data_IF_625272627300
#
_entry.id   IF_625272627300
#
_cell.length_a   1.000
_cell.length_b   1.000
_cell.length_c   1.000
_cell.angle_alpha   90.00
_cell.angle_beta   90.00
_cell.angle_gamma   90.00
#
_symmetry.space_group_name_H-M   'P 1'
#
loop_
_entity.id
_entity.type
_entity.pdbx_description
1 polymer ?
#
# COMPACT_ATOMS: atom_id res chain seq x y z
N UNK A 1 10.41 85.91 -16.35
CA UNK A 1 11.16 84.68 -16.24
C UNK A 1 10.07 83.91 -16.07
N UNK A 2 9.99 83.02 -17.25
CA UNK A 2 8.86 82.14 -17.01
C UNK A 2 9.63 80.64 -16.76
N UNK A 3 9.59 80.15 -15.64
CA UNK A 3 9.92 78.70 -15.34
C UNK A 3 9.48 77.63 -16.40
N UNK A 4 10.42 77.25 -17.00
CA UNK A 4 10.13 76.12 -17.92
C UNK A 4 9.98 74.87 -16.82
N UNK A 5 8.91 74.34 -17.02
CA UNK A 5 8.71 72.44 -16.31
C UNK A 5 9.93 71.63 -16.88
N UNK A 6 10.70 71.56 -16.28
CA UNK A 6 11.26 70.03 -16.85
C UNK A 6 10.51 68.87 -17.01
N UNK A 7 9.69 68.55 -18.06
CA UNK A 7 9.05 67.27 -18.34
C UNK A 7 10.13 66.17 -17.97
N UNK A 8 9.37 64.99 -17.10
CA UNK A 8 9.96 64.28 -17.15
C UNK A 8 9.93 63.05 -18.04
N UNK A 9 11.25 63.04 -18.40
CA UNK A 9 11.05 62.20 -19.74
C UNK A 9 9.91 60.57 -19.34
N UNK A 10 9.44 60.77 -20.09
CA UNK A 10 8.21 59.36 -20.48
C UNK A 10 9.07 57.94 -21.02
N UNK A 11 10.03 58.07 -21.18
CA UNK A 11 10.57 57.11 -21.65
C UNK A 11 12.14 56.14 -21.03
N UNK A 12 12.51 55.70 -20.39
CA UNK A 12 13.22 54.77 -19.76
C UNK A 12 14.25 55.01 -20.33
N UNK A 13 14.13 54.73 -21.90
CA UNK A 13 15.56 53.98 -22.51
C UNK A 13 15.07 54.49 -24.02
N UNK A 14 15.82 55.01 -25.02
CA UNK A 14 15.79 54.48 -26.48
C UNK A 14 17.14 54.13 -27.05
N UNK A 15 16.97 53.51 -28.46
CA UNK A 15 17.50 52.84 -29.55
C UNK A 15 18.74 52.04 -28.57
N UNK A 16 18.66 51.51 -27.66
CA UNK A 16 19.70 50.19 -27.34
C UNK A 16 19.54 48.87 -28.30
N UNK A 17 20.91 49.07 -28.09
CA UNK A 17 21.12 47.33 -29.01
C UNK A 17 20.81 45.83 -28.69
N UNK A 18 20.42 45.42 -29.36
CA UNK A 18 19.81 43.93 -28.59
C UNK A 18 19.59 42.99 -29.95
N UNK A 19 20.21 41.68 -29.37
CA UNK A 19 20.08 40.80 -30.80
C UNK A 19 17.88 40.18 -30.56
N UNK A 20 17.52 40.50 -32.03
CA UNK A 20 16.41 39.28 -31.87
C UNK A 20 16.10 38.04 -32.66
N UNK A 21 15.41 37.59 -31.97
CA UNK A 21 14.97 35.96 -32.60
C UNK A 21 13.58 36.12 -32.81
N UNK A 22 13.11 36.42 -34.59
CA UNK A 22 11.73 36.10 -35.06
C UNK A 22 10.91 34.73 -34.49
N UNK A 23 11.24 33.97 -33.96
CA UNK A 23 10.62 32.52 -33.43
C UNK A 23 10.70 31.65 -34.22
N UNK A 24 10.00 32.47 -35.57
CA UNK A 24 10.06 31.72 -37.01
C UNK A 24 11.28 30.94 -37.29
N UNK A 25 12.45 31.48 -37.10
CA UNK A 25 13.13 31.29 -38.15
C UNK A 25 14.99 31.34 -37.01
N UNK A 26 16.06 30.71 -37.81
CA UNK A 26 17.10 30.49 -37.02
C UNK A 26 18.02 32.05 -36.99
N UNK A 27 17.47 33.06 -37.92
CA UNK A 27 18.01 34.12 -38.07
C UNK A 27 17.92 34.49 -36.70
N UNK A 28 19.67 35.31 -36.69
CA UNK A 28 19.63 36.81 -35.85
C UNK A 28 20.00 37.62 -35.98
N UNK A 29 18.70 39.05 -35.63
CA UNK A 29 18.48 40.21 -36.31
C UNK A 29 19.35 40.87 -35.45
N UNK A 30 20.20 41.89 -35.61
CA UNK A 30 20.57 42.88 -35.21
C UNK A 30 19.49 44.27 -34.82
N UNK A 31 19.20 44.24 -33.60
CA UNK A 31 18.13 45.37 -33.38
C UNK A 31 18.21 47.00 -32.24
N UNK A 32 17.50 47.42 -32.37
CA UNK A 32 17.52 48.42 -31.73
C UNK A 32 15.96 48.21 -30.68
N UNK A 33 16.23 48.69 -29.52
CA UNK A 33 14.68 48.51 -28.38
C UNK A 33 14.65 50.28 -27.69
N UNK A 34 13.65 50.41 -27.28
CA UNK A 34 12.86 51.58 -26.73
C UNK A 34 11.59 50.70 -25.60
N UNK A 35 12.23 51.54 -24.37
CA UNK A 35 11.27 51.18 -23.37
C UNK A 35 10.42 52.92 -22.91
N UNK A 36 8.88 52.48 -23.16
CA UNK A 36 7.78 53.57 -22.73
C UNK A 36 7.15 53.27 -21.67
N UNK A 37 7.85 53.49 -20.48
CA UNK A 37 7.37 52.99 -19.17
C UNK A 37 5.71 53.81 -19.24
N UNK A 38 5.30 54.75 -19.49
CA UNK A 38 4.11 55.06 -19.34
C UNK A 38 2.88 54.14 -20.32
N UNK A 39 3.59 53.87 -21.83
CA UNK A 39 2.71 53.23 -22.61
C UNK A 39 2.75 51.74 -22.02
N UNK A 40 3.34 51.56 -20.68
CA UNK A 40 3.96 49.96 -20.57
C UNK A 40 4.31 48.92 -21.88
N UNK A 41 5.38 49.79 -22.49
CA UNK A 41 5.68 48.74 -24.14
C UNK A 41 7.32 48.68 -24.03
N UNK A 42 7.68 47.83 -24.45
CA UNK A 42 8.97 47.45 -25.07
C UNK A 42 8.82 47.04 -26.41
N UNK A 43 9.27 48.67 -27.62
CA UNK A 43 9.29 48.38 -28.70
C UNK A 43 10.75 47.90 -29.23
N UNK A 44 10.07 47.25 -30.67
CA UNK A 44 11.67 46.63 -31.14
C UNK A 44 11.67 47.38 -32.52
N UNK A 45 12.80 47.87 -32.71
CA UNK A 45 13.22 48.99 -34.04
C UNK A 45 13.98 48.46 -34.48
N UNK A 46 14.12 47.89 -36.31
CA UNK A 46 15.36 47.24 -36.88
C UNK A 46 16.59 48.66 -37.71
N UNK A 47 17.03 48.74 -37.97
CA UNK A 47 18.76 49.17 -38.23
C UNK A 47 18.15 50.48 -39.09
N UNK A 48 16.58 50.70 -40.04
CA UNK A 48 16.41 51.87 -40.53
C UNK A 48 15.35 52.23 -39.41
N UNK A 49 15.05 52.29 -37.95
CA UNK A 49 14.16 52.96 -37.58
C UNK A 49 12.84 52.20 -37.34
N UNK A 50 12.57 51.60 -38.29
CA UNK A 50 11.06 51.10 -38.62
C UNK A 50 10.76 49.94 -37.25
N UNK A 51 9.56 50.14 -37.09
CA UNK A 51 9.00 49.53 -35.23
C UNK A 51 8.92 47.75 -36.55
N UNK A 52 9.32 46.76 -35.51
CA UNK A 52 9.26 45.25 -36.33
C UNK A 52 8.32 44.71 -35.59
N UNK A 53 8.27 45.16 -34.29
CA UNK A 53 7.48 44.59 -33.22
C UNK A 53 7.50 45.05 -32.33
N UNK A 54 6.41 45.10 -30.91
CA UNK A 54 5.36 45.88 -29.57
C UNK A 54 5.66 44.77 -28.80
N UNK A 55 6.15 45.01 -27.64
CA UNK A 55 5.79 43.95 -26.31
C UNK A 55 5.31 44.69 -25.46
N UNK A 56 3.85 44.05 -24.62
CA UNK A 56 3.44 44.87 -23.80
C UNK A 56 4.33 44.32 -22.45
N UNK A 57 4.83 45.15 -21.58
CA UNK A 57 5.53 45.22 -20.07
C UNK A 57 4.71 43.32 -18.94
N UNK A 58 3.58 43.45 -19.21
CA UNK A 58 2.76 42.54 -18.29
C UNK A 58 3.30 41.34 -19.35
N UNK A 59 3.22 41.14 -19.87
CA UNK A 59 4.33 39.69 -20.76
C UNK A 59 4.84 39.22 -20.73
N UNK A 60 5.82 40.10 -20.55
CA UNK A 60 7.43 39.92 -20.61
C UNK A 60 7.80 39.17 -19.35
N UNK A 61 8.25 37.86 -19.91
CA UNK A 61 9.12 36.90 -19.32
C UNK A 61 10.64 36.67 -19.65
N UNK A 62 11.46 36.58 -18.51
CA UNK A 62 12.66 36.39 -18.53
C UNK A 62 12.87 34.65 -18.68
N UNK A 63 13.63 34.56 -19.80
CA UNK A 63 13.95 32.86 -19.80
C UNK A 63 15.22 33.02 -18.54
N UNK A 64 15.51 31.79 -18.09
CA UNK A 64 16.40 31.31 -17.22
C UNK A 64 17.61 30.78 -17.87
N UNK A 65 18.04 30.63 -19.12
CA UNK A 65 18.82 30.41 -20.01
C UNK A 65 19.82 31.58 -20.55
N UNK A 66 20.76 31.94 -19.25
CA UNK A 66 21.77 33.28 -19.84
C UNK A 66 22.96 32.66 -20.19
N UNK A 67 24.03 31.99 -20.81
CA UNK A 67 24.86 31.47 -21.38
C UNK A 67 26.39 32.64 -21.45
N UNK A 68 25.98 33.94 -20.98
CA UNK A 68 26.36 35.07 -21.42
C UNK A 68 26.32 36.34 -20.56
N UNK A 69 26.03 36.32 -19.75
CA UNK A 69 25.78 37.87 -18.80
C UNK A 69 24.55 38.28 -19.41
N UNK A 70 23.48 38.20 -20.10
CA UNK A 70 22.51 38.80 -20.62
C UNK A 70 21.38 38.89 -20.06
N UNK A 71 20.03 39.83 -20.42
CA UNK A 71 19.02 39.41 -19.89
C UNK A 71 18.24 39.35 -21.63
N UNK A 72 17.98 37.58 -21.48
CA UNK A 72 17.08 37.05 -22.69
C UNK A 72 15.01 37.34 -22.16
N UNK A 73 15.03 37.90 -22.96
CA UNK A 73 13.12 37.94 -22.31
C UNK A 73 12.64 37.57 -23.69
N UNK A 74 11.07 36.62 -23.54
CA UNK A 74 10.24 36.53 -24.53
C UNK A 74 8.57 37.00 -23.99
N UNK A 75 8.09 36.86 -24.68
CA UNK A 75 6.86 36.60 -23.82
C UNK A 75 5.49 35.76 -23.90
N UNK A 76 5.34 36.04 -22.57
CA UNK A 76 4.47 34.66 -22.04
C UNK A 76 4.66 33.56 -21.57
N UNK A 77 4.60 32.22 -21.54
CA UNK A 77 4.84 31.21 -21.33
C UNK A 77 5.69 30.86 -22.26
N UNK A 78 7.03 30.34 -22.21
CA UNK A 78 7.58 29.70 -23.07
C UNK A 78 7.78 28.26 -23.58
N UNK A 79 7.32 29.03 -24.97
CA UNK A 79 7.04 27.45 -25.93
C UNK A 79 8.00 27.93 -26.98
N UNK A 80 9.06 26.95 -27.25
CA UNK A 80 10.31 26.80 -28.11
C UNK A 80 10.10 27.83 -29.54
N UNK A 81 9.15 28.12 -30.24
CA UNK A 81 8.85 28.83 -31.25
C UNK A 81 8.72 29.98 -30.68
N UNK A 82 8.94 30.98 -29.64
CA UNK A 82 8.74 32.01 -29.51
C UNK A 82 9.54 33.04 -29.74
N UNK A 83 9.59 34.40 -29.64
CA UNK A 83 10.34 35.54 -30.18
C UNK A 83 11.14 35.86 -29.02
N UNK A 84 12.23 35.96 -29.50
CA UNK A 84 12.95 36.56 -28.46
C UNK A 84 13.95 37.78 -28.31
N UNK A 85 13.96 38.71 -27.47
CA UNK A 85 15.37 39.58 -27.13
C UNK A 85 16.35 39.28 -26.16
N UNK A 86 17.45 39.32 -26.73
CA UNK A 86 18.94 39.17 -25.96
C UNK A 86 18.98 40.88 -25.60
N UNK A 87 19.19 41.39 -24.39
CA UNK A 87 19.75 42.36 -23.69
C UNK A 87 21.15 42.50 -22.94
N UNK A 88 22.10 43.13 -23.52
CA UNK A 88 23.22 43.00 -22.88
C UNK A 88 24.00 43.92 -22.13
N UNK A 89 23.00 45.54 -22.26
CA UNK A 89 23.09 46.91 -21.82
C UNK A 89 22.52 46.84 -19.96
N UNK A 90 23.75 47.04 -19.31
CA UNK A 90 22.91 46.89 -17.87
C UNK A 90 22.14 47.98 -17.80
N UNK A 91 22.36 49.01 -17.83
CA UNK A 91 21.34 50.31 -17.49
C UNK A 91 20.01 49.93 -17.81
N UNK A 92 19.65 49.31 -19.56
CA UNK A 92 18.50 49.05 -19.91
C UNK A 92 18.17 47.36 -19.27
N UNK A 93 18.77 46.61 -19.01
CA UNK A 93 18.62 45.54 -18.21
C UNK A 93 17.54 46.24 -16.68
N UNK A 94 18.54 47.12 -15.94
CA UNK A 94 18.43 47.92 -14.61
C UNK A 94 16.59 48.27 -14.85
N UNK A 95 16.62 49.45 -15.90
CA UNK A 95 15.51 49.45 -16.37
C UNK A 95 13.85 48.34 -16.86
N UNK A 96 14.27 47.60 -17.46
CA UNK A 96 13.51 46.13 -17.19
C UNK A 96 13.38 46.11 -16.19
N UNK A 97 14.03 45.78 -15.61
CA UNK A 97 13.60 44.48 -14.14
C UNK A 97 12.88 45.72 -13.19
N UNK A 98 13.04 46.46 -13.05
CA UNK A 98 12.28 47.65 -12.45
C UNK A 98 10.92 48.29 -12.87
N UNK A 99 10.69 47.88 -14.04
CA UNK A 99 9.46 48.38 -14.94
C UNK A 99 8.36 47.10 -15.09
N UNK A 100 9.21 45.90 -14.61
CA UNK A 100 8.32 44.46 -15.18
C UNK A 100 8.13 43.44 -13.81
N UNK A 101 7.53 43.95 -13.10
CA UNK A 101 7.63 43.07 -11.60
C UNK A 101 7.04 41.47 -11.79
N UNK A 102 6.70 41.21 -13.19
CA UNK A 102 6.25 39.68 -13.25
C UNK A 102 7.25 38.84 -14.32
N UNK A 103 8.56 39.77 -14.19
CA UNK A 103 9.68 38.96 -14.89
C UNK A 103 9.72 37.68 -15.07
N UNK A 104 10.06 37.43 -13.61
CA UNK A 104 10.48 36.09 -13.03
C UNK A 104 9.62 34.76 -12.64
N UNK A 105 8.40 35.39 -12.84
CA UNK A 105 7.04 34.71 -12.70
C UNK A 105 6.66 33.40 -13.80
N UNK A 106 7.04 32.53 -13.29
CA UNK A 106 6.93 31.04 -14.54
C UNK A 106 5.50 31.17 -14.12
N UNK A 107 4.76 31.42 -15.71
CA UNK A 107 3.16 31.11 -15.31
C UNK A 107 3.07 29.37 -16.48
N UNK A 108 2.58 28.27 -15.00
CA UNK A 108 1.91 27.04 -15.38
C UNK A 108 0.90 27.05 -15.71
N UNK A 109 0.73 26.86 -17.20
CA UNK A 109 -0.53 26.91 -18.42
C UNK A 109 -1.39 26.18 -17.28
N UNK A 110 -2.52 26.14 -17.48
CA UNK A 110 -3.62 25.19 -17.57
C UNK A 110 -3.53 23.91 -17.98
N UNK A 111 -3.20 23.34 -18.85
CA UNK A 111 -2.60 22.74 -19.88
C UNK A 111 -1.39 21.95 -18.72
N UNK A 112 -0.54 22.24 -18.51
CA UNK A 112 0.67 21.80 -17.95
C UNK A 112 0.38 21.16 -16.59
N UNK A 113 -1.05 22.05 -15.92
CA UNK A 113 -1.07 21.12 -14.87
C UNK A 113 -2.20 19.99 -15.22
N UNK A 114 -2.60 20.02 -16.40
CA UNK A 114 -3.38 19.59 -16.43
C UNK A 114 -3.14 17.83 -16.95
N UNK A 115 -1.62 17.71 -17.71
CA UNK A 115 -0.42 16.60 -18.06
C UNK A 115 -0.32 16.59 -16.35
N UNK A 116 0.18 17.18 -15.72
CA UNK A 116 0.84 16.98 -14.38
C UNK A 116 0.07 16.09 -13.64
N UNK A 117 -1.17 16.30 -13.64
CA UNK A 117 -2.70 15.44 -12.96
C UNK A 117 -3.05 14.41 -13.97
N UNK A 118 -2.64 14.02 -15.09
CA UNK A 118 -2.85 13.13 -15.63
C UNK A 118 -1.94 12.04 -15.43
N UNK A 119 -0.60 12.12 -15.01
CA UNK A 119 0.77 11.53 -15.26
C UNK A 119 0.59 11.06 -13.45
N UNK A 120 0.06 12.04 -12.47
CA UNK A 120 -0.14 11.66 -11.17
C UNK A 120 -1.23 10.75 -11.43
N UNK A 121 -2.27 10.94 -11.70
CA UNK A 121 -3.57 9.79 -12.02
C UNK A 121 -2.66 8.21 -12.78
N UNK A 122 -2.49 8.26 -13.58
CA UNK A 122 -1.45 7.12 -14.18
C UNK A 122 -0.47 6.67 -13.49
N UNK A 123 0.21 7.45 -12.56
CA UNK A 123 1.23 6.35 -11.55
C UNK A 123 0.15 6.09 -10.73
N UNK A 124 -0.99 6.97 -9.74
CA UNK A 124 -1.15 6.22 -9.00
C UNK A 124 -2.21 4.85 -9.39
N UNK A 125 -2.91 4.89 -10.09
CA UNK A 125 -3.37 3.22 -10.77
C UNK A 125 -2.57 2.32 -11.48
N UNK A 126 -1.56 2.86 -11.93
CA UNK A 126 -0.44 1.70 -12.10
C UNK A 126 0.23 1.04 -10.65
N UNK A 127 0.17 1.98 -9.74
CA UNK A 127 0.60 1.35 -8.12
C UNK A 127 -0.59 0.35 -7.77
N UNK A 128 -1.21 0.94 -8.07
CA UNK A 128 -2.63 0.31 -7.61
C UNK A 128 -2.98 -0.86 -8.06
N UNK A 129 -3.15 -1.05 -9.69
CA UNK A 129 -2.68 -2.49 -10.48
C UNK A 129 -1.82 -3.22 -10.16
N UNK A 130 -0.56 -2.44 -9.56
CA UNK A 130 0.80 -4.02 -8.95
C UNK A 130 -0.08 -4.46 -8.00
N UNK A 131 -0.87 -3.37 -6.84
CA UNK A 131 -0.98 -4.26 -5.57
C UNK A 131 -2.06 -5.16 -5.24
N UNK A 132 -3.07 -4.92 -5.87
CA UNK A 132 -4.49 -5.19 -6.19
C UNK A 132 -4.63 -6.54 -7.15
N UNK A 133 -3.49 -6.26 -8.75
CA UNK A 133 -4.17 -7.43 -9.53
C UNK A 133 -2.62 -7.98 -9.92
N UNK A 134 -1.30 -7.56 -9.82
CA UNK A 134 -0.24 -8.36 -10.20
C UNK A 134 0.50 -9.10 -9.08
N UNK A 135 0.48 -8.73 -8.65
CA UNK A 135 1.43 -9.13 -6.56
C UNK A 135 0.27 -10.43 -6.40
N UNK A 136 -0.91 -9.82 -5.88
CA UNK A 136 -1.75 -11.03 -5.88
C UNK A 136 -1.86 -12.20 -6.89
N UNK A 137 -1.83 -12.53 -8.16
CA UNK A 137 -1.53 -13.28 -8.76
C UNK A 137 -0.34 -13.65 -9.30
N UNK A 138 0.50 -13.24 -9.07
CA UNK A 138 2.13 -13.75 -9.23
C UNK A 138 2.55 -14.32 -7.72
N UNK A 139 1.88 -13.62 -7.19
CA UNK A 139 2.26 -14.73 -5.61
C UNK A 139 1.65 -16.15 -5.71
N UNK A 140 0.30 -16.70 -5.89
CA UNK A 140 0.12 -17.35 -5.84
C UNK A 140 0.43 -18.44 -7.23
N UNK A 141 1.14 -18.34 -8.02
CA UNK A 141 1.88 -18.64 -9.24
C UNK A 141 3.46 -18.69 -8.47
N UNK A 142 4.18 -18.30 -7.98
CA UNK A 142 5.26 -18.24 -7.46
C UNK A 142 5.28 -19.57 -6.16
N UNK A 143 4.17 -19.19 -5.40
CA UNK A 143 3.73 -20.28 -3.95
C UNK A 143 3.61 -21.81 -4.52
N UNK A 144 3.95 -22.22 -5.81
CA UNK A 144 4.16 -23.47 -6.36
C UNK A 144 5.62 -24.10 -6.58
N UNK A 145 6.12 -23.13 -6.93
CA UNK A 145 7.76 -22.79 -7.05
C UNK A 145 8.61 -23.30 -5.48
N UNK A 146 8.06 -23.25 -4.44
CA UNK A 146 8.62 -22.76 -3.06
C UNK A 146 8.89 -24.06 -2.67
N UNK A 147 10.11 -24.59 -2.12
CA UNK A 147 10.15 -26.01 -1.64
C UNK A 147 10.12 -25.99 -0.25
N UNK A 148 9.32 -26.95 0.39
CA UNK A 148 8.61 -26.97 1.68
C UNK A 148 9.60 -26.59 2.70
N UNK A 149 11.03 -26.88 2.50
CA UNK A 149 11.79 -26.59 3.56
C UNK A 149 12.12 -25.22 3.38
N UNK A 150 11.91 -24.50 2.55
CA UNK A 150 12.01 -23.05 2.16
C UNK A 150 10.84 -22.37 2.53
N UNK A 151 9.77 -22.92 2.71
CA UNK A 151 8.54 -22.54 3.07
C UNK A 151 8.42 -22.40 4.61
N UNK A 152 9.14 -23.42 5.45
CA UNK A 152 8.72 -24.13 6.98
C UNK A 152 9.96 -23.01 7.18
N UNK A 153 10.99 -22.32 6.72
CA UNK A 153 11.47 -20.96 7.15
C UNK A 153 11.25 -20.38 7.36
N UNK A 154 10.53 -19.25 5.94
CA UNK A 154 9.87 -18.35 6.17
C UNK A 154 8.75 -18.32 7.29
N UNK A 155 8.34 -19.55 7.40
CA UNK A 155 6.83 -19.73 8.00
C UNK A 155 7.34 -19.42 10.34
N UNK A 156 8.98 -20.09 10.32
CA UNK A 156 9.48 -20.16 11.86
C UNK A 156 10.33 -18.44 11.61
N UNK A 157 10.72 -17.69 10.62
CA UNK A 157 11.50 -16.18 10.61
C UNK A 157 9.74 -15.11 10.93
N UNK A 158 8.44 -15.66 10.02
CA UNK A 158 7.24 -14.52 10.86
C UNK A 158 6.82 -15.10 12.08
N UNK A 159 7.02 -16.28 12.16
CA UNK A 159 6.76 -16.88 13.96
C UNK A 159 7.48 -15.88 14.70
N UNK A 160 8.50 -15.79 14.81
CA UNK A 160 9.66 -15.04 15.70
C UNK A 160 9.53 -13.66 15.60
N UNK A 161 8.92 -13.21 14.35
CA UNK A 161 8.34 -11.77 14.02
C UNK A 161 7.24 -11.67 15.22
N UNK A 162 6.47 -12.10 15.00
CA UNK A 162 5.15 -12.13 15.82
C UNK A 162 5.33 -12.47 17.13
N UNK A 163 6.05 -13.22 17.70
CA UNK A 163 6.90 -13.36 19.13
C UNK A 163 6.99 -12.24 19.66
N UNK A 164 8.11 -11.15 19.27
CA UNK A 164 8.54 -10.17 19.45
C UNK A 164 7.43 -8.67 19.27
N UNK A 165 6.47 -9.13 18.34
CA UNK A 165 5.47 -7.75 18.59
C UNK A 165 5.12 -7.61 19.86
N UNK A 166 4.50 -9.08 19.93
CA UNK A 166 3.04 -9.51 21.17
C UNK A 166 4.38 -9.05 22.45
N UNK A 167 5.72 -9.91 22.75
CA UNK A 167 6.09 -10.34 24.14
C UNK A 167 7.13 -8.82 23.55
N UNK A 168 6.78 -7.53 23.20
CA UNK A 168 7.03 -6.50 23.46
C UNK A 168 5.89 -5.21 24.01
N UNK A 169 5.02 -5.66 24.20
CA UNK A 169 3.54 -5.57 24.52
C UNK A 169 3.05 -6.19 26.14
N UNK A 170 3.54 -7.18 26.61
CA UNK A 170 2.96 -8.10 27.55
C UNK A 170 4.56 -8.73 28.11
N UNK A 171 4.53 -8.33 29.16
CA UNK A 171 6.21 -8.88 29.58
C UNK A 171 5.54 -10.51 30.67
N UNK A 172 6.04 -11.58 29.73
CA UNK A 172 6.11 -13.10 30.24
C UNK A 172 6.21 -14.04 29.04
N UNK A 173 6.32 -15.05 29.00
CA UNK A 173 6.45 -15.77 28.54
C UNK A 173 4.97 -15.85 27.34
N UNK A 174 4.92 -15.99 26.10
CA UNK A 174 4.28 -16.00 25.08
C UNK A 174 3.21 -16.87 24.94
N UNK A 175 3.90 -18.37 25.36
CA UNK A 175 3.38 -19.30 25.02
C UNK A 175 3.08 -20.02 26.26
N UNK A 176 1.76 -20.81 26.35
CA UNK A 176 1.36 -21.64 27.23
C UNK A 176 2.08 -23.09 27.07
N UNK A 177 2.57 -23.47 28.05
CA UNK A 177 3.31 -24.48 28.45
C UNK A 177 2.80 -25.60 29.37
N UNK A 178 1.89 -25.73 29.35
CA UNK A 178 0.75 -27.08 30.05
C UNK A 178 0.80 -28.40 29.30
N UNK A 179 1.86 -29.05 29.97
CA UNK A 179 2.12 -30.53 28.84
C UNK A 179 1.01 -31.37 29.12
N UNK A 180 -0.04 -31.47 29.66
CA UNK A 180 -1.43 -32.15 29.60
C UNK A 180 -2.61 -31.31 28.46
N UNK A 181 -2.06 -29.99 28.21
CA UNK A 181 -2.90 -29.70 27.59
C UNK A 181 -2.84 -29.55 26.17
N UNK A 182 -1.43 -29.07 26.11
CA UNK A 182 -0.31 -29.13 24.59
C UNK A 182 -0.62 -31.01 24.27
N UNK A 183 -0.63 -32.03 25.09
CA UNK A 183 -0.61 -33.24 24.68
C UNK A 183 -1.43 -33.86 24.25
N UNK A 184 -3.26 -32.98 24.38
CA UNK A 184 -4.62 -32.87 24.23
C UNK A 184 -4.22 -32.57 22.89
N UNK A 185 -4.20 -31.63 22.60
CA UNK A 185 -4.03 -30.74 21.92
C UNK A 185 -3.37 -31.01 20.15
N UNK A 186 -2.58 -31.52 20.57
CA UNK A 186 -1.99 -32.54 19.11
C UNK A 186 -2.48 -33.74 18.92
N UNK A 187 -3.34 -34.44 19.55
CA UNK A 187 -3.74 -35.45 19.80
C UNK A 187 -5.38 -35.58 18.78
N UNK A 188 -5.87 -33.81 19.03
CA UNK A 188 -7.01 -33.42 18.53
C UNK A 188 -6.16 -33.13 16.81
N UNK A 189 -5.40 -32.16 16.55
CA UNK A 189 -4.88 -32.10 15.45
C UNK A 189 -4.53 -33.47 14.67
N UNK A 190 -4.21 -34.10 15.52
CA UNK A 190 -3.26 -35.67 14.65
C UNK A 190 -4.83 -36.17 14.22
N UNK A 191 -5.63 -36.43 15.01
CA UNK A 191 -6.96 -37.01 14.60
C UNK A 191 -7.71 -36.19 13.25
N UNK A 192 -7.40 -34.82 13.33
CA UNK A 192 -7.90 -34.22 11.97
C UNK A 192 -7.21 -34.28 11.12
N UNK A 193 -6.28 -34.39 11.03
CA UNK A 193 -5.19 -34.70 10.00
C UNK A 193 -5.03 -36.26 9.24
N UNK A 194 -6.06 -36.99 9.52
CA UNK A 194 -5.99 -38.45 9.21
C UNK A 194 -6.11 -38.99 7.86
N UNK A 195 -5.98 -39.62 6.84
CA UNK A 195 -5.80 -39.31 5.88
C UNK A 195 -5.41 -38.09 4.60
N UNK A 196 -4.57 -37.38 4.80
CA UNK A 196 -4.23 -36.34 4.58
C UNK A 196 -2.69 -36.08 4.47
N UNK A 197 -2.06 -36.19 3.55
CA UNK A 197 -0.45 -35.61 4.00
C UNK A 197 -0.35 -34.14 3.22
N UNK A 198 0.60 -33.99 4.29
CA UNK A 198 1.24 -32.22 4.24
C UNK A 198 2.43 -32.78 4.04
N UNK A 199 3.18 -31.60 3.54
CA UNK A 199 4.66 -31.47 2.98
C UNK A 199 6.08 -31.31 4.22
N UNK A 200 5.08 -30.95 5.06
CA UNK A 200 6.01 -30.23 6.92
C UNK A 200 4.81 -30.86 7.75
N UNK A 201 5.23 -31.65 8.94
CA UNK A 201 4.91 -31.31 10.20
C UNK A 201 4.35 -30.52 10.49
N UNK A 202 2.54 -30.44 10.89
CA UNK A 202 2.04 -29.74 11.66
C UNK A 202 2.50 -29.13 12.88
N UNK A 203 2.45 -28.06 13.37
CA UNK A 203 3.10 -28.13 15.21
C UNK A 203 1.49 -26.63 15.12
N UNK A 204 0.92 -27.09 16.40
CA UNK A 204 0.09 -26.54 16.75
C UNK A 204 0.26 -25.88 18.44
N UNK A 205 0.57 -24.54 18.75
CA UNK A 205 1.06 -23.75 19.71
C UNK A 205 -0.35 -22.50 20.17
N UNK A 206 -0.25 -23.11 21.69
CA UNK A 206 -0.97 -21.95 22.46
C UNK A 206 0.00 -20.82 22.83
N UNK A 207 -0.70 -19.43 22.59
CA UNK A 207 -0.41 -18.26 23.05
C UNK A 207 -0.98 -17.66 24.25
N UNK A 208 -1.11 -17.45 25.01
CA UNK A 208 -1.60 -16.57 26.28
C UNK A 208 -2.13 -15.23 25.57
N UNK A 209 -2.70 -14.81 24.97
CA UNK A 209 -3.51 -13.89 24.65
C UNK A 209 -5.27 -13.73 24.34
N UNK A 210 -6.07 -12.82 25.15
CA UNK A 210 -7.13 -13.01 25.32
C UNK A 210 -8.27 -12.49 23.85
N UNK A 211 -7.45 -12.22 22.66
CA UNK A 211 -7.82 -12.02 21.34
C UNK A 211 -8.80 -13.69 21.22
N UNK A 212 -9.62 -13.47 20.51
CA UNK A 212 -10.55 -14.73 19.83
C UNK A 212 -9.39 -15.03 17.89
N UNK A 213 -8.56 -15.23 18.10
CA UNK A 213 -8.21 -16.07 16.48
C UNK A 213 -7.22 -17.48 16.88
N UNK A 214 -7.09 -17.34 15.79
CA UNK A 214 -6.35 -18.91 15.63
C UNK A 214 -5.80 -18.26 13.74
N UNK A 215 -4.99 -18.80 13.90
CA UNK A 215 -4.00 -18.54 12.49
C UNK A 215 -3.05 -19.39 11.93
N UNK A 216 -2.81 -19.97 10.29
CA UNK A 216 -2.00 -20.63 10.30
C UNK A 216 -0.61 -19.99 9.25
N UNK A 217 0.48 -20.13 9.77
CA UNK A 217 1.22 -19.91 9.01
C UNK A 217 2.78 -20.67 8.09
N UNK A 218 3.38 -20.07 6.97
CA UNK A 218 4.03 -21.33 5.78
C UNK A 218 4.74 -21.77 7.03
N UNK A 219 4.84 -23.35 6.36
CA UNK A 219 5.57 -24.15 7.12
C UNK A 219 5.02 -25.04 7.98
N UNK A 220 3.22 -25.05 8.17
CA UNK A 220 2.96 -25.72 8.72
C UNK A 220 2.33 -25.26 10.32
N UNK A 221 2.87 -24.15 10.94
CA UNK A 221 2.54 -23.73 12.17
C UNK A 221 1.09 -23.09 12.57
N UNK A 222 0.74 -23.61 13.21
CA UNK A 222 -0.82 -22.92 13.63
C UNK A 222 -0.55 -22.76 15.05
N UNK A 223 -0.70 -21.37 15.16
CA UNK A 223 -0.97 -20.83 16.26
C UNK A 223 -2.46 -20.40 16.61
N UNK A 224 -2.82 -20.60 18.07
CA UNK A 224 -4.21 -20.67 18.59
C UNK A 224 -4.01 -19.89 19.85
N UNK A 225 -5.14 -18.78 19.99
CA UNK A 225 -5.21 -17.81 20.91
C UNK A 225 -5.91 -18.49 22.25
N UNK A 226 -5.30 -17.91 23.01
CA UNK A 226 -6.23 -18.53 24.64
C UNK A 226 -7.97 -18.00 24.77
N UNK A 227 -8.48 -17.09 24.04
CA UNK A 227 -9.37 -16.03 24.35
C UNK A 227 -10.59 -17.07 22.78
N UNK A 228 -9.63 -17.83 22.22
CA UNK A 228 -10.43 -18.59 21.09
C UNK A 228 -10.67 -19.95 21.79
N UNK A 229 -10.11 -20.56 22.96
CA UNK A 229 -10.25 -21.53 23.76
C UNK A 229 -11.43 -21.14 24.58
N UNK A 230 -11.01 -20.26 24.96
CA UNK A 230 -12.11 -19.07 26.23
C UNK A 230 -13.57 -19.22 25.38
N UNK A 231 -13.83 -18.70 24.59
CA UNK A 231 -14.97 -18.30 23.69
C UNK A 231 -15.63 -20.02 23.59
N UNK A 232 -14.55 -20.73 23.16
CA UNK A 232 -15.60 -22.37 22.51
C UNK A 232 -15.85 -23.11 23.56
N UNK A 233 -17.44 -22.92 23.34
CA UNK A 233 -18.16 -23.51 24.18
C UNK A 233 -17.98 -25.13 24.45
N UNK A 234 -17.43 -25.96 23.21
CA UNK A 234 -17.33 -27.66 23.22
C UNK A 234 -15.99 -27.49 22.76
N UNK A 235 -15.60 -28.83 22.57
CA UNK A 235 -14.52 -28.82 22.26
C UNK A 235 -14.42 -29.37 20.09
N UNK A 236 -15.85 -29.47 19.82
CA UNK A 236 -15.99 -29.40 18.82
C UNK A 236 -15.87 -28.51 18.01
N UNK A 237 -15.77 -27.28 18.88
CA UNK A 237 -15.75 -26.02 18.53
C UNK A 237 -14.31 -25.26 18.03
N UNK A 238 -13.37 -25.88 18.82
CA UNK A 238 -12.13 -25.40 18.61
C UNK A 238 -11.60 -26.85 17.71
N UNK A 239 -12.29 -27.83 16.98
CA UNK A 239 -11.68 -28.82 16.49
C UNK A 239 -12.08 -28.03 14.80
N UNK A 240 -13.49 -28.10 14.69
CA UNK A 240 -13.76 -27.00 13.70
C UNK A 240 -13.28 -25.96 12.83
N UNK A 241 -12.46 -24.58 14.27
CA UNK A 241 -11.65 -24.19 13.82
C UNK A 241 -9.96 -24.49 13.41
N UNK A 242 -9.49 -25.97 13.95
CA UNK A 242 -8.15 -26.19 13.65
C UNK A 242 -8.38 -27.09 12.37
N UNK A 243 -9.32 -27.59 12.01
CA UNK A 243 -9.28 -27.58 10.46
C UNK A 243 -9.60 -27.11 9.60
N UNK A 244 -10.47 -26.10 9.83
CA UNK A 244 -10.10 -24.99 9.18
C UNK A 244 -8.98 -24.46 8.70
N UNK A 245 -8.06 -24.07 9.76
CA UNK A 245 -6.74 -23.29 9.65
C UNK A 245 -5.67 -24.64 9.02
N UNK A 246 -5.93 -26.22 8.75
CA UNK A 246 -5.12 -27.11 8.38
C UNK A 246 -5.64 -26.89 6.89
N UNK A 247 -7.17 -26.77 6.70
CA UNK A 247 -7.26 -26.49 5.39
C UNK A 247 -6.48 -25.27 4.68
N UNK A 248 -6.16 -24.40 5.32
CA UNK A 248 -5.29 -22.97 4.91
C UNK A 248 -3.75 -23.55 4.32
N UNK A 249 -3.49 -24.77 5.42
CA UNK A 249 -2.25 -25.38 5.20
C UNK A 249 -2.02 -25.99 3.76
N UNK A 250 -3.29 -26.92 4.13
CA UNK A 250 -3.15 -28.06 2.94
C UNK A 250 -3.17 -27.17 1.50
N UNK A 251 -3.82 -26.09 1.49
CA UNK A 251 -3.75 -25.13 0.26
C UNK A 251 -2.69 -24.52 -0.29
N UNK A 252 -1.69 -24.50 0.91
CA UNK A 252 -0.49 -23.35 0.74
C UNK A 252 -0.97 -21.85 0.96
N UNK A 253 -2.00 -21.44 1.41
CA UNK A 253 -2.64 -20.19 1.23
C UNK A 253 -1.73 -18.80 2.27
N UNK A 254 -1.09 -19.15 3.39
CA UNK A 254 -0.02 -18.53 4.63
C UNK A 254 1.29 -18.16 3.81
N UNK A 255 1.99 -19.34 2.24
CA UNK A 255 3.07 -18.50 1.97
C UNK A 255 2.57 -17.84 0.61
N UNK A 256 0.91 -18.29 -0.20
CA UNK A 256 0.79 -16.83 -0.91
C UNK A 256 0.43 -15.44 -0.26
N UNK A 257 0.34 -15.74 1.21
CA UNK A 257 -0.03 -14.26 1.74
C UNK A 257 1.07 -13.69 2.42
N UNK A 258 2.10 -14.25 2.94
CA UNK A 258 3.51 -13.99 3.08
C UNK A 258 4.15 -13.20 1.74
N UNK A 259 4.29 -14.01 0.48
CA UNK A 259 4.66 -13.68 -0.87
C UNK A 259 3.91 -12.49 -1.09
N UNK A 260 2.58 -11.86 -1.10
CA UNK A 260 1.41 -10.71 -1.24
C UNK A 260 1.91 -9.84 -0.20
N UNK A 261 2.11 -10.02 0.76
CA UNK A 261 2.76 -8.84 1.87
C UNK A 261 4.27 -8.12 1.51
N UNK A 262 4.70 -9.18 1.03
CA UNK A 262 6.53 -8.93 1.42
C UNK A 262 6.49 -8.26 -0.26
N UNK A 263 5.79 -8.48 -1.47
CA UNK A 263 5.70 -7.97 -2.70
C UNK A 263 5.26 -6.61 -2.47
N UNK A 264 4.01 -6.21 -1.72
CA UNK A 264 3.27 -4.92 -1.48
C UNK A 264 4.23 -4.04 -0.70
N UNK A 265 4.88 -4.97 0.26
CA UNK A 265 5.47 -3.63 1.65
C UNK A 265 6.89 -3.63 0.24
N UNK A 266 7.81 -4.33 -0.61
CA UNK A 266 8.85 -4.24 -1.30
C UNK A 266 8.65 -2.58 -2.28
N UNK A 267 6.79 -3.04 -2.55
CA UNK A 267 6.44 -2.18 -4.01
C UNK A 267 6.76 -0.90 -3.35
N UNK A 268 5.70 -0.51 -1.93
CA UNK A 268 5.78 0.38 -1.01
C UNK A 268 7.19 1.62 -0.56
N UNK A 269 8.32 0.33 -0.23
CA UNK A 269 9.33 1.09 -0.03
C UNK A 269 10.52 1.84 -1.14
N UNK A 270 9.54 0.49 -2.86
CA UNK A 270 10.43 1.49 -3.73
C UNK A 270 10.08 2.77 -4.35
N UNK A 271 8.50 2.51 -3.69
CA UNK A 271 7.59 4.09 -3.97
C UNK A 271 8.20 5.48 -2.83
N UNK A 272 7.97 5.07 -1.79
CA UNK A 272 8.34 6.00 -0.68
C UNK A 272 9.86 6.22 -0.53
N UNK A 273 10.91 5.93 -0.89
CA UNK A 273 12.17 5.47 -1.10
C UNK A 273 12.97 5.14 0.09
N UNK A 274 11.93 4.24 1.18
CA UNK A 274 12.76 3.61 1.98
C UNK A 274 13.52 2.24 1.66
N UNK A 275 15.08 2.66 1.48
CA UNK A 275 15.76 1.32 1.09
C UNK A 275 16.29 0.48 2.25
N UNK A 276 15.57 0.70 3.51
CA UNK A 276 16.42 0.13 4.70
C UNK A 276 15.59 -1.51 5.31
N UNK A 277 14.47 -1.44 4.10
CA UNK A 277 13.94 -3.05 4.64
C UNK A 277 13.42 -3.23 6.01
N UNK A 278 13.50 -2.68 6.96
CA UNK A 278 13.34 -2.45 8.13
C UNK A 278 11.64 -2.40 8.30
N UNK A 279 11.28 -1.57 7.90
CA UNK A 279 9.41 -1.70 7.97
C UNK A 279 8.61 -2.70 6.89
N UNK A 280 9.67 -3.28 5.92
CA UNK A 280 9.16 -4.14 5.31
C UNK A 280 8.78 -5.26 5.74
N UNK A 281 9.71 -6.25 6.97
CA UNK A 281 9.22 -6.86 7.61
C UNK A 281 8.12 -7.03 9.26
N UNK A 282 8.42 -5.57 9.72
CA UNK A 282 7.60 -5.21 10.61
C UNK A 282 6.54 -4.95 10.14
N UNK A 283 5.86 -4.52 8.97
CA UNK A 283 4.52 -4.77 8.09
C UNK A 283 3.77 -6.12 8.02
N UNK A 284 5.27 -6.94 7.31
CA UNK A 284 4.62 -8.35 7.41
C UNK A 284 4.03 -9.40 8.44
N UNK A 285 4.52 -9.09 9.56
CA UNK A 285 3.98 -9.69 10.71
C UNK A 285 2.41 -9.37 11.18
N UNK A 286 2.19 -7.77 11.32
CA UNK A 286 1.04 -7.27 11.59
C UNK A 286 -0.37 -7.88 10.21
N UNK A 287 0.56 -7.67 8.64
CA UNK A 287 -0.45 -7.84 7.46
C UNK A 287 -0.63 -8.99 7.46
N UNK A 288 -0.27 -10.43 7.80
CA UNK A 288 -0.55 -11.96 8.20
C UNK A 288 -1.52 -12.48 8.98
N UNK A 289 -1.42 -11.64 10.01
CA UNK A 289 -2.18 -11.57 10.83
C UNK A 289 -3.81 -10.88 10.79
N UNK A 290 -3.77 -9.68 10.00
CA UNK A 290 -4.82 -9.15 9.88
C UNK A 290 -5.07 -9.44 8.06
N UNK A 291 -4.40 -10.57 7.80
CA UNK A 291 -4.85 -10.60 6.19
C UNK A 291 -6.37 -11.09 5.70
N UNK A 292 -7.26 -10.80 5.12
CA UNK A 292 -8.45 -10.79 4.99
C UNK A 292 -8.18 -12.19 3.67
N UNK A 293 -8.77 -13.38 3.58
CA UNK A 293 -8.85 -14.06 2.88
C UNK A 293 -9.92 -13.80 1.65
N UNK A 294 -9.74 -13.99 0.68
CA UNK A 294 -11.21 -14.28 -0.58
C UNK A 294 -12.30 -15.24 -0.25
N UNK A 295 -13.48 -15.19 -0.21
CA UNK A 295 -14.47 -15.89 -0.29
C UNK A 295 -14.05 -17.06 -0.81
N UNK A 296 -13.73 -17.35 -2.33
CA UNK A 296 -13.05 -18.38 -2.14
C UNK A 296 -12.03 -19.78 -2.25
N UNK A 297 -11.01 -18.54 -1.13
CA UNK A 297 -10.23 -19.57 -0.53
C UNK A 297 -11.08 -19.85 1.25
N UNK A 298 -11.69 -19.13 1.70
CA UNK A 298 -12.39 -19.34 2.62
C UNK A 298 -13.11 -20.91 2.25
N UNK A 299 -14.02 -20.66 1.21
CA UNK A 299 -14.69 -21.82 0.96
C UNK A 299 -14.31 -23.13 0.65
N UNK A 300 -13.17 -22.85 -0.06
CA UNK A 300 -11.79 -24.61 0.18
C UNK A 300 -11.54 -24.90 1.47
N UNK A 301 -11.31 -23.75 2.30
CA UNK A 301 -11.20 -24.28 3.89
C UNK A 301 -11.97 -24.86 4.52
N UNK A 302 -13.12 -24.26 4.23
CA UNK A 302 -14.63 -24.61 4.72
C UNK A 302 -14.81 -26.14 4.26
N UNK A 303 -14.60 -26.40 2.88
CA UNK A 303 -14.37 -27.75 2.24
C UNK A 303 -13.74 -28.88 2.88
N UNK A 304 -12.59 -28.33 3.19
CA UNK A 304 -11.49 -29.12 3.68
C UNK A 304 -11.40 -29.53 5.63
N UNK A 305 -12.14 -28.81 5.91
CA UNK A 305 -12.54 -28.78 7.48
C UNK A 305 -13.50 -29.37 7.56
N UNK A 306 -14.75 -29.41 6.58
CA UNK A 306 -15.97 -30.60 6.67
C UNK A 306 -15.57 -31.43 6.31
N UNK A 307 -14.76 -32.14 5.52
CA UNK A 307 -14.91 -33.01 4.91
C UNK A 307 -13.46 -34.07 6.03
N UNK A 308 -12.26 -33.15 6.89
CA UNK A 308 -11.70 -33.45 7.82
C UNK A 308 -12.38 -33.44 9.10
N UNK A 309 -13.62 -32.65 9.77
CA UNK A 309 -14.06 -33.46 11.07
C UNK A 309 -15.27 -34.73 10.69
N UNK A 310 -15.79 -34.41 9.58
CA UNK A 310 -16.38 -35.83 9.49
C UNK A 310 -15.42 -37.14 9.19
N UNK A 311 -14.73 -36.97 8.60
CA UNK A 311 -13.22 -38.45 8.54
C UNK A 311 -12.94 -38.41 10.23
N UNK A 312 -12.15 -37.73 11.01
CA UNK A 312 -12.30 -37.66 12.67
C UNK A 312 -13.36 -38.16 13.25
N UNK A 313 -14.79 -38.48 12.84
CA UNK A 313 -15.96 -38.70 13.45
C UNK A 313 -16.37 -37.06 14.27
N UNK A 314 -16.21 -36.26 13.58
CA UNK A 314 -16.57 -35.42 14.58
C UNK A 314 -17.61 -34.14 13.51
N UNK A 315 -19.12 -33.89 14.51
CA UNK A 315 -19.85 -33.50 13.34
C UNK A 315 -19.49 -32.33 12.61
N UNK A 316 -19.84 -32.44 11.30
CA UNK A 316 -19.51 -30.86 10.60
C UNK A 316 -20.58 -29.73 10.85
N UNK A 317 -21.37 -29.88 11.88
CA UNK A 317 -22.30 -29.02 12.86
C UNK A 317 -21.56 -27.82 13.57
N UNK A 318 -20.33 -28.80 13.90
CA UNK A 318 -19.08 -27.91 14.60
C UNK A 318 -18.76 -26.50 14.13
N UNK A 319 -19.00 -26.40 12.73
CA UNK A 319 -18.05 -25.12 12.50
C UNK A 319 -19.35 -24.36 12.05
N UNK A 320 -20.80 -24.91 12.05
CA UNK A 320 -21.71 -23.83 11.59
C UNK A 320 -22.18 -23.16 13.22
N UNK A 321 -22.01 -23.63 14.26
CA UNK A 321 -21.94 -23.62 15.60
C UNK A 321 -20.98 -22.36 16.08
N UNK A 322 -20.01 -22.53 15.86
CA UNK A 322 -18.91 -21.74 15.95
C UNK A 322 -19.16 -20.49 15.22
N UNK A 323 -19.54 -20.43 13.68
CA UNK A 323 -19.59 -19.26 13.15
C UNK A 323 -21.23 -18.59 14.04
N UNK A 324 -21.87 -19.25 14.63
CA UNK A 324 -23.10 -18.23 15.37
C UNK A 324 -22.48 -17.71 16.18
N UNK A 325 -22.16 -18.40 16.95
CA UNK A 325 -21.38 -18.08 18.59
C UNK A 325 -20.84 -16.82 17.51
N UNK A 326 -19.78 -16.80 16.67
CA UNK A 326 -18.94 -15.43 16.26
C UNK A 326 -19.63 -14.61 15.74
N UNK A 327 -20.84 -14.75 15.48
CA UNK A 327 -22.01 -13.55 14.88
C UNK A 327 -23.02 -13.34 15.75
N UNK A 328 -23.15 -14.02 16.88
CA UNK A 328 -23.84 -13.25 17.88
C UNK A 328 -22.94 -12.33 18.65
N UNK A 329 -21.25 -12.84 18.82
CA UNK A 329 -20.80 -11.79 19.81
C UNK A 329 -20.43 -10.29 18.40
N UNK A 330 -20.42 -10.47 17.42
CA UNK A 330 -20.80 -9.61 15.91
C UNK A 330 -20.96 -8.26 16.57
N UNK A 331 -20.18 -7.02 16.49
CA UNK A 331 -20.64 -5.74 17.01
C UNK A 331 -19.95 -5.25 18.61
N UNK A 332 -19.38 -6.05 19.62
CA UNK A 332 -18.08 -5.65 20.23
C UNK A 332 -17.26 -5.12 19.67
N UNK A 333 -16.70 -3.97 20.08
CA UNK A 333 -15.41 -3.82 19.69
C UNK A 333 -14.11 -4.76 20.01
N UNK A 334 -14.44 -5.05 21.31
CA UNK A 334 -12.98 -6.33 21.65
C UNK A 334 -12.78 -7.49 20.56
N UNK A 335 -13.69 -7.76 19.61
CA UNK A 335 -14.21 -8.96 18.51
C UNK A 335 -13.48 -8.23 16.95
N UNK A 336 -13.31 -7.15 16.91
CA UNK A 336 -13.34 -6.75 15.72
C UNK A 336 -11.81 -6.83 15.26
N UNK A 337 -10.97 -6.94 15.91
CA UNK A 337 -9.19 -7.43 15.67
C UNK A 337 -9.20 -9.18 15.51
N UNK A 338 -10.02 -9.70 15.82
CA UNK A 338 -9.69 -11.40 16.14
C UNK A 338 -9.78 -11.87 14.66
N UNK A 339 -10.10 -13.49 14.80
CA UNK A 339 -10.43 -14.59 13.52
C UNK A 339 -11.57 -13.89 12.75
N UNK A 340 -12.68 -13.29 13.09
CA UNK A 340 -13.92 -12.50 12.20
C UNK A 340 -13.43 -12.15 11.34
N UNK A 341 -11.76 -10.94 11.55
CA UNK A 341 -11.13 -9.95 10.74
C UNK A 341 -10.70 -10.68 9.43
N UNK A 342 -10.18 -11.83 9.27
CA UNK A 342 -9.11 -12.77 8.90
C UNK A 342 -10.37 -13.59 8.21
N UNK A 343 -11.34 -13.95 8.55
CA UNK A 343 -12.23 -15.76 8.03
C UNK A 343 -14.05 -14.80 8.65
N UNK A 344 -14.20 -13.82 7.51
CA UNK A 344 -15.20 -13.59 8.09
C UNK A 344 -16.67 -14.13 7.72
N UNK A 345 -17.32 -14.86 9.45
CA UNK A 345 -18.32 -15.71 9.15
C UNK A 345 -19.90 -15.00 8.89
N UNK A 346 -20.46 -16.07 8.03
CA UNK A 346 -21.41 -15.70 7.46
C UNK A 346 -22.69 -17.02 7.20
N UNK A 347 -23.93 -16.46 7.17
CA UNK A 347 -25.02 -17.78 7.33
C UNK A 347 -24.75 -18.48 6.40
N UNK A 348 -24.28 -18.10 5.54
CA UNK A 348 -24.21 -18.88 3.97
C UNK A 348 -23.06 -19.83 4.44
N UNK A 349 -21.63 -19.77 4.89
CA UNK A 349 -21.09 -20.27 5.35
C UNK A 349 -21.81 -21.53 6.37
N UNK A 350 -21.99 -21.15 7.43
CA UNK A 350 -23.27 -22.11 8.76
C UNK A 350 -24.10 -22.79 7.62
N UNK A 351 -24.65 -22.24 7.09
CA UNK A 351 -25.77 -23.10 6.25
C UNK A 351 -24.95 -24.41 5.40
N UNK A 352 -23.84 -24.11 4.22
CA UNK A 352 -23.14 -24.86 4.36
C UNK A 352 -22.72 -26.00 5.25
N UNK A 353 -21.96 -25.48 6.08
CA UNK A 353 -21.53 -26.59 6.82
C UNK A 353 -22.57 -27.59 7.88
N UNK A 354 -24.06 -27.12 7.89
CA UNK A 354 -24.60 -27.94 8.40
C UNK A 354 -25.60 -28.98 7.25
N UNK A 355 -25.59 -28.22 5.94
CA UNK A 355 -25.56 -29.53 4.47
C UNK A 355 -24.94 -30.65 4.65
N UNK A 356 -23.48 -30.61 4.98
CA UNK A 356 -22.99 -31.46 4.88
C UNK A 356 -22.90 -32.50 5.94
N UNK A 357 -23.65 -32.42 7.36
CA UNK A 357 -24.19 -33.11 8.29
C UNK A 357 -24.56 -34.53 7.48
N UNK A 358 -23.86 -35.40 7.68
CA UNK A 358 -24.61 -37.05 7.24
C UNK A 358 -25.25 -37.57 8.13
N UNK A 359 -26.56 -37.58 8.08
CA UNK A 359 -27.94 -38.01 8.82
C UNK A 359 -27.56 -39.50 8.94
N UNK A 360 -27.18 -40.17 8.21
CA UNK A 360 -26.74 -41.76 8.45
C UNK A 360 -25.72 -42.13 9.11
N UNK A 361 -24.75 -40.99 10.00
CA UNK A 361 -23.57 -40.96 10.14
C UNK A 361 -23.31 -40.71 12.18
N UNK A 362 -22.91 -41.66 12.54
CA UNK A 362 -22.84 -41.52 14.44
C UNK A 362 -21.57 -40.11 14.35
N UNK A 363 -21.94 -39.93 15.25
CA UNK A 363 -20.19 -38.71 15.37
C UNK A 363 -20.46 -38.69 16.92
N UNK A 364 -19.29 -38.74 16.93
CA UNK A 364 -18.55 -38.44 18.29
C UNK A 364 -17.91 -37.50 19.04
N UNK A 365 -17.64 -37.09 20.31
CA UNK A 365 -17.36 -36.35 21.00
C UNK A 365 -15.26 -36.06 20.06
N UNK A 366 -14.71 -35.01 19.90
CA UNK A 366 -13.72 -34.85 19.49
C UNK A 366 -12.91 -35.57 20.05
N UNK A 367 -12.68 -34.88 21.57
CA UNK A 367 -12.06 -35.74 22.95
C UNK A 367 -12.98 -35.81 23.72
N UNK A 368 -11.85 -36.62 25.01
CA UNK A 368 -12.39 -36.22 26.29
C UNK A 368 -12.87 -35.07 27.28
N UNK A 369 -13.82 -35.46 27.68
CA UNK A 369 -13.55 -34.16 29.20
C UNK A 369 -12.75 -33.83 29.58
N UNK A 370 -11.74 -34.81 30.07
CA UNK A 370 -10.62 -34.50 30.99
C UNK A 370 -9.80 -33.88 29.96
N UNK A 371 -9.43 -34.14 28.49
CA UNK A 371 -8.55 -33.70 27.71
C UNK A 371 -8.58 -32.37 27.70
N UNK A 372 -10.49 -32.30 27.21
CA UNK A 372 -11.09 -30.68 27.13
C UNK A 372 -10.47 -29.67 28.25
N UNK A 373 -10.83 -30.18 29.50
CA UNK A 373 -10.61 -29.41 30.52
C UNK A 373 -9.01 -29.00 30.60
N UNK A 374 -8.13 -30.08 30.63
CA UNK A 374 -6.51 -29.64 30.00
C UNK A 374 -6.54 -28.58 28.80
N UNK A 375 -6.89 -28.34 27.75
CA UNK A 375 -7.60 -27.99 27.00
C UNK A 375 -7.34 -26.27 27.57
N UNK A 376 -7.96 -26.29 27.70
CA UNK A 376 -9.14 -24.97 28.89
C UNK A 376 -7.83 -24.58 29.76
N UNK A 377 -7.46 -25.10 30.36
CA UNK A 377 -6.24 -24.53 31.20
C UNK A 377 -4.55 -24.64 30.69
N UNK A 378 -4.85 -24.81 29.80
CA UNK A 378 -3.41 -24.83 29.06
C UNK A 378 -2.36 -23.33 29.70
N UNK A 379 -3.18 -22.45 29.41
CA UNK A 379 -2.21 -21.38 30.23
C UNK A 379 -2.40 -20.86 31.59
N UNK A 380 -2.80 -22.06 32.62
CA UNK A 380 -3.11 -21.97 33.45
C UNK A 380 -1.45 -22.26 34.53
N UNK A 381 -0.92 -21.66 35.11
CA UNK A 381 0.40 -21.97 35.83
C UNK A 381 -0.05 -23.34 36.67
#
# INVERSE_FOLDING_TARGET
MRWMSAGRSRVAFTWVDARYFDGLSAQRRQVFVSLDVESRRLTIHDSSGAELDNWPLETLRQLRDDAGGGLVLCLGAVDPGEARIVLSNARAIAAIKAACPNLTKTTVTGRTWGKIGAWIGASGAAVALMIFVIVPALAGQLAVFIPPEREAKVGSAVLRQIERLFSEQEAGDWYCTNSEGQMALEQMVQALQQGQEFPYPIQVGVVDHEMINAFALPGGHIIVMRGLIEMAEAPEHLAAVLAHELGHVAQRDPIVQALRAAGTAGLLSLVLGDATGGTVLALAGETLIAAKNSRAVEARADDFALAQLAQAGVSPEALAEFFELLLEEMGDPAYDMGWISSHPPSAERAAHAREAVQTARSYNKSISSQEWQAIQQICAE
#
